data_IF_352781666462
#
_entry.id   IF_352781666462
#
_cell.length_a   1.000
_cell.length_b   1.000
_cell.length_c   1.000
_cell.angle_alpha   90.00
_cell.angle_beta   90.00
_cell.angle_gamma   90.00
#
_symmetry.space_group_name_H-M   'P 1'
#
loop_
_entity.id
_entity.type
_entity.pdbx_description
1 polymer ?
#
# COMPACT_ATOMS: atom_id res chain seq x y z
N UNK A 1 -9.11 -7.39 -15.04
CA UNK A 1 -8.59 -6.60 -15.61
C UNK A 1 -7.18 -5.99 -15.09
N UNK A 2 -6.80 -4.65 -15.88
CA UNK A 2 -6.19 -4.12 -15.39
C UNK A 2 -5.99 -2.76 -16.28
N UNK A 3 -5.03 -1.60 -15.47
CA UNK A 3 -5.07 -0.52 -15.26
C UNK A 3 -4.42 0.78 -15.42
N UNK A 4 -3.63 1.12 -16.15
CA UNK A 4 -2.39 1.85 -15.89
C UNK A 4 -2.29 3.40 -16.34
N UNK A 5 -2.57 4.37 -15.33
CA UNK A 5 -2.92 5.56 -15.28
C UNK A 5 -1.47 6.66 -14.82
N UNK A 6 -1.09 7.43 -15.91
CA UNK A 6 -0.21 7.79 -15.92
C UNK A 6 -0.76 9.62 -15.38
N UNK A 7 -0.45 9.81 -14.11
CA UNK A 7 -0.26 10.93 -13.25
C UNK A 7 0.24 12.36 -13.83
N UNK A 8 -0.79 13.44 -14.28
CA UNK A 8 -0.15 14.83 -15.08
C UNK A 8 -0.73 15.66 -14.12
N UNK A 9 -0.42 16.90 -14.01
CA UNK A 9 -0.93 18.18 -13.13
C UNK A 9 -1.96 18.56 -14.05
N UNK A 10 -2.62 18.35 -15.39
CA UNK A 10 -3.81 18.79 -16.20
C UNK A 10 -4.67 17.94 -16.26
N UNK A 11 -4.65 16.56 -15.45
CA UNK A 11 -5.51 15.61 -14.74
C UNK A 11 -6.79 16.19 -14.10
N UNK A 12 -7.94 15.99 -15.05
CA UNK A 12 -8.99 15.82 -13.99
C UNK A 12 -9.48 14.97 -12.92
N UNK A 13 -10.14 15.19 -11.78
CA UNK A 13 -10.86 13.86 -11.04
C UNK A 13 -11.82 12.71 -12.08
N UNK A 14 -12.24 13.29 -12.94
CA UNK A 14 -12.77 12.65 -13.98
C UNK A 14 -12.61 12.13 -14.95
N UNK A 15 -11.21 12.60 -15.20
CA UNK A 15 -10.45 11.40 -16.06
C UNK A 15 -9.70 10.41 -15.10
N UNK A 16 -9.91 9.61 -13.74
CA UNK A 16 -9.62 8.65 -13.22
C UNK A 16 -10.79 8.27 -12.88
N UNK A 17 -11.93 8.65 -12.49
CA UNK A 17 -13.45 8.08 -12.07
C UNK A 17 -14.24 7.79 -12.62
N UNK A 18 -14.05 8.62 -14.46
CA UNK A 18 -14.80 8.48 -15.49
C UNK A 18 -16.22 9.97 -15.21
N UNK A 19 -16.92 9.71 -16.57
CA UNK A 19 -17.55 10.86 -16.81
C UNK A 19 -19.06 10.31 -17.24
N UNK A 20 -20.53 10.56 -16.97
CA UNK A 20 -21.70 10.71 -17.59
C UNK A 20 -21.58 11.47 -19.39
N UNK A 21 -21.79 11.14 -20.10
CA UNK A 21 -21.71 11.46 -21.57
C UNK A 21 -22.88 11.46 -22.20
N UNK A 22 -23.78 12.69 -22.99
CA UNK A 22 -24.84 12.72 -23.23
C UNK A 22 -25.20 11.91 -24.75
N UNK A 23 -25.55 10.74 -24.47
CA UNK A 23 -25.78 9.58 -26.07
C UNK A 23 -26.67 10.60 -26.43
N UNK A 24 -25.96 11.21 -28.22
CA UNK A 24 -27.13 12.01 -28.44
C UNK A 24 -28.39 11.01 -29.31
N UNK A 25 -27.92 9.78 -29.52
CA UNK A 25 -29.08 8.72 -30.15
C UNK A 25 -30.30 8.44 -28.92
N UNK A 26 -29.79 8.13 -27.63
CA UNK A 26 -31.23 7.58 -26.94
C UNK A 26 -31.03 9.07 -25.72
N UNK A 27 -30.82 10.16 -26.61
CA UNK A 27 -31.24 11.12 -25.36
C UNK A 27 -30.95 11.34 -23.81
N UNK A 28 -30.13 10.16 -23.37
CA UNK A 28 -29.67 9.69 -22.41
C UNK A 28 -28.64 10.06 -21.86
N UNK A 29 -27.83 10.18 -20.75
CA UNK A 29 -26.47 10.44 -20.33
C UNK A 29 -26.10 8.91 -19.81
N UNK A 30 -25.24 8.26 -20.60
CA UNK A 30 -24.35 7.22 -20.26
C UNK A 30 -23.25 7.36 -19.61
N UNK A 31 -23.30 6.53 -18.57
CA UNK A 31 -21.38 6.42 -17.60
C UNK A 31 -20.59 6.14 -18.45
N UNK A 32 -19.50 6.62 -18.89
CA UNK A 32 -18.29 5.86 -19.09
C UNK A 32 -17.75 5.83 -18.30
N UNK A 33 -17.09 4.73 -17.88
CA UNK A 33 -16.14 4.25 -16.49
C UNK A 33 -14.66 4.57 -16.62
N UNK A 34 -13.97 5.59 -15.47
CA UNK A 34 -12.97 5.91 -15.98
C UNK A 34 -12.03 4.75 -15.45
N UNK A 35 -10.46 4.90 -15.81
CA UNK A 35 -9.71 3.84 -15.64
C UNK A 35 -9.46 3.27 -14.41
N UNK A 36 -9.98 3.48 -13.23
CA UNK A 36 -9.81 3.25 -11.52
C UNK A 36 -10.90 2.16 -11.65
N UNK A 37 -11.79 2.07 -12.64
CA UNK A 37 -12.73 0.75 -12.53
C UNK A 37 -11.47 -0.25 -13.27
N UNK A 38 -11.19 -0.96 -12.65
CA UNK A 38 -10.30 -2.23 -12.75
C UNK A 38 -9.81 -2.59 -11.57
N UNK A 39 -9.70 -4.26 -11.68
CA UNK A 39 -9.20 -5.47 -10.39
C UNK A 39 -7.74 -4.83 -10.52
N UNK A 40 -6.39 -4.49 -10.95
CA UNK A 40 -5.53 -3.76 -10.82
C UNK A 40 -5.23 -2.50 -11.63
N UNK A 41 -5.23 -1.68 -10.63
CA UNK A 41 -4.46 -0.17 -11.31
C UNK A 41 -3.22 0.64 -10.72
N UNK A 42 -2.41 0.30 -11.49
CA UNK A 42 -0.97 1.02 -11.61
C UNK A 42 -1.29 2.38 -11.83
N UNK A 43 -1.04 3.22 -10.63
CA UNK A 43 -1.25 4.71 -11.10
C UNK A 43 0.45 5.30 -10.95
N UNK A 44 0.88 5.91 -11.73
CA UNK A 44 2.89 6.41 -12.00
C UNK A 44 2.42 7.85 -11.73
N UNK A 45 3.37 8.12 -10.78
CA UNK A 45 3.60 9.39 -10.19
C UNK A 45 2.80 10.12 -9.75
N UNK A 46 2.22 9.24 -9.05
CA UNK A 46 1.09 10.16 -8.14
C UNK A 46 1.28 11.32 -7.74
N UNK A 47 1.97 11.89 -7.36
CA UNK A 47 2.50 13.27 -6.98
C UNK A 47 2.08 13.85 -8.26
N UNK A 48 2.11 13.90 -9.08
CA UNK A 48 2.21 15.20 -10.22
C UNK A 48 0.61 15.37 -10.32
N UNK A 49 -0.20 15.08 -10.22
CA UNK A 49 -1.52 14.87 -10.37
C UNK A 49 -1.90 16.39 -9.00
N UNK A 50 -3.15 17.19 -9.22
CA UNK A 50 -3.59 18.32 -8.07
C UNK A 50 -4.22 17.56 -7.17
N UNK A 51 -4.31 18.04 -5.66
CA UNK A 51 -4.71 16.97 -4.48
C UNK A 51 -6.11 16.66 -4.81
N UNK A 52 -6.76 17.49 -5.36
CA UNK A 52 -8.32 16.85 -5.92
C UNK A 52 -7.98 15.55 -6.69
N UNK A 53 -7.61 15.62 -7.94
CA UNK A 53 -7.58 14.53 -8.70
C UNK A 53 -6.78 12.90 -7.82
N UNK A 54 -5.46 13.60 -6.76
CA UNK A 54 -5.03 12.36 -5.67
C UNK A 54 -6.33 12.21 -4.68
N UNK A 55 -7.15 12.93 -4.47
CA UNK A 55 -8.27 13.03 -3.58
C UNK A 55 -9.51 11.58 -4.10
N UNK A 56 -9.64 11.70 -5.73
CA UNK A 56 -10.68 10.98 -6.11
C UNK A 56 -9.86 9.70 -6.22
N UNK A 57 -9.00 9.29 -6.24
CA UNK A 57 -8.33 8.11 -6.07
C UNK A 57 -8.11 7.27 -4.97
N UNK A 58 -7.85 8.23 -4.05
CA UNK A 58 -7.42 7.86 -2.55
C UNK A 58 -9.43 7.51 -1.95
N UNK A 59 -10.08 8.05 -2.38
CA UNK A 59 -11.52 8.07 -2.46
C UNK A 59 -12.24 6.83 -2.88
N UNK A 60 -11.89 6.44 -4.01
CA UNK A 60 -11.94 4.92 -4.69
C UNK A 60 -11.35 3.77 -3.82
N UNK A 61 -10.01 4.18 -3.34
CA UNK A 61 -9.17 2.88 -2.72
C UNK A 61 -10.15 2.35 -1.51
N UNK A 62 -10.47 3.93 -0.69
CA UNK A 62 -10.88 3.35 0.48
C UNK A 62 -12.33 3.27 0.48
N UNK A 63 -13.12 3.50 0.11
CA UNK A 63 -14.93 3.53 -0.48
C UNK A 63 -14.75 2.21 -1.06
N UNK A 64 -14.07 1.69 -1.69
CA UNK A 64 -14.30 0.79 -3.06
C UNK A 64 -15.27 0.91 -3.40
N UNK A 65 -15.82 1.94 -3.97
CA UNK A 65 -16.89 2.60 -5.22
C UNK A 65 -16.27 4.53 -5.38
N UNK A 66 -16.98 4.69 -6.30
CA UNK A 66 -17.16 6.37 -7.26
C UNK A 66 -18.45 6.42 -6.82
N UNK A 67 -18.89 7.70 -6.66
CA UNK A 67 -20.06 8.54 -6.96
C UNK A 67 -19.65 9.54 -8.41
N UNK A 68 -20.52 9.26 -9.49
CA UNK A 68 -20.68 10.09 -10.47
C UNK A 68 -22.39 10.81 -10.78
N UNK A 69 -22.21 11.79 -10.52
CA UNK A 69 -23.59 12.75 -11.04
C UNK A 69 -24.47 11.91 -9.96
N UNK A 70 -24.43 11.73 -8.63
CA UNK A 70 -25.12 11.08 -7.56
C UNK A 70 -25.87 9.12 -7.69
N UNK A 71 -25.07 8.98 -9.05
CA UNK A 71 -24.88 7.30 -9.18
C UNK A 71 -23.69 6.91 -8.38
N UNK A 72 -24.38 5.57 -7.46
CA UNK A 72 -22.79 4.92 -6.95
C UNK A 72 -22.56 3.87 -7.60
N UNK A 73 -21.28 3.26 -8.00
CA UNK A 73 -20.57 2.14 -9.01
C UNK A 73 -19.60 1.67 -7.92
N UNK A 74 -19.92 0.43 -7.44
CA UNK A 74 -18.89 -0.41 -6.76
C UNK A 74 -17.84 -0.46 -7.82
N UNK A 75 -16.83 -0.95 -6.99
CA UNK A 75 -15.65 -1.51 -8.01
C UNK A 75 -15.28 -2.64 -7.94
N UNK A 76 -14.46 -3.31 -8.65
CA UNK A 76 -14.58 -4.57 -9.64
C UNK A 76 -13.81 -4.84 -8.20
N UNK A 77 -13.56 -6.93 -8.02
CA UNK A 77 -13.07 -7.34 -6.68
C UNK A 77 -12.69 -8.29 -7.40
N UNK A 78 -11.21 -8.82 -7.45
CA UNK A 78 -10.35 -8.04 -6.08
C UNK A 78 -10.05 -6.46 -6.71
N UNK A 79 -9.63 -5.68 -5.43
CA UNK A 79 -9.27 -4.14 -5.87
C UNK A 79 -7.89 -4.02 -5.27
N UNK A 80 -7.19 -3.72 -6.13
CA UNK A 80 -5.46 -3.26 -6.13
C UNK A 80 -5.36 -1.94 -6.44
N UNK A 81 -5.24 -1.28 -5.99
CA UNK A 81 -3.98 0.07 -6.68
C UNK A 81 -2.53 -0.10 -6.08
N UNK A 82 -1.73 0.34 -6.86
CA UNK A 82 -0.39 0.68 -6.48
C UNK A 82 0.16 1.53 -7.24
N UNK A 83 0.77 2.45 -6.28
CA UNK A 83 1.23 3.97 -6.75
C UNK A 83 2.43 3.94 -6.77
N UNK A 84 2.72 4.64 -7.61
CA UNK A 84 4.55 5.40 -7.77
C UNK A 84 4.58 6.70 -7.37
N UNK A 85 5.47 7.08 -7.03
CA UNK A 85 5.78 8.44 -6.50
C UNK A 85 7.94 8.56 -7.10
N UNK A 86 7.62 9.36 -7.74
CA UNK A 86 9.24 10.14 -8.14
C UNK A 86 9.71 10.88 -6.61
N UNK A 87 10.67 10.14 -6.56
CA UNK A 87 11.31 10.97 -5.26
C UNK A 87 12.28 12.45 -5.59
N UNK A 88 12.53 12.47 -6.78
CA UNK A 88 13.36 13.48 -7.43
C UNK A 88 12.74 14.65 -8.10
N UNK A 89 12.38 15.59 -7.07
CA UNK A 89 11.55 17.24 -7.18
C UNK A 89 12.28 17.31 -8.22
N UNK A 90 10.93 17.75 -9.53
CA UNK A 90 10.97 18.13 -10.62
C UNK A 90 9.77 19.55 -9.81
N UNK A 91 9.81 20.41 -10.39
CA UNK A 91 8.95 21.80 -10.46
C UNK A 91 7.61 21.20 -10.60
N UNK A 92 6.62 21.43 -9.97
CA UNK A 92 4.88 20.79 -10.16
C UNK A 92 4.34 19.62 -9.33
N UNK A 93 5.26 19.04 -8.44
CA UNK A 93 4.98 17.90 -7.74
C UNK A 93 3.95 17.98 -6.51
N UNK A 94 2.88 17.82 -6.12
CA UNK A 94 2.10 17.59 -4.95
C UNK A 94 2.19 16.24 -3.97
N UNK A 95 3.25 16.92 -2.81
CA UNK A 95 3.67 15.54 -1.77
C UNK A 95 2.16 15.17 -1.57
N UNK A 96 1.93 13.59 -1.09
CA UNK A 96 0.49 13.35 -0.57
C UNK A 96 0.67 13.63 0.68
N UNK A 97 -0.06 13.83 1.39
CA UNK A 97 -0.24 14.42 2.79
C UNK A 97 -0.25 13.18 3.99
N UNK A 98 0.45 13.15 5.20
CA UNK A 98 0.24 12.36 5.60
C UNK A 98 -0.76 11.48 6.05
N UNK A 99 -1.92 11.90 6.18
CA UNK A 99 -2.95 11.10 6.05
C UNK A 99 -3.43 10.86 4.71
N UNK A 100 -3.41 10.89 3.64
CA UNK A 100 -3.53 10.60 2.87
C UNK A 100 -2.38 9.06 2.08
N UNK A 101 -1.36 9.25 2.61
CA UNK A 101 -0.37 8.16 2.70
C UNK A 101 -0.94 6.81 3.38
N UNK A 102 -1.38 7.46 4.61
CA UNK A 102 -1.95 6.54 6.02
C UNK A 102 -3.04 5.38 5.21
N UNK A 103 -3.56 5.95 3.99
CA UNK A 103 -4.52 4.91 3.08
C UNK A 103 -3.97 3.90 2.48
N UNK A 104 -2.46 3.75 2.19
CA UNK A 104 -1.56 2.55 1.61
C UNK A 104 -1.25 1.67 2.90
N UNK A 105 -1.73 0.39 2.67
CA UNK A 105 -1.33 -0.35 3.72
C UNK A 105 0.35 -0.62 4.03
N UNK A 106 1.04 -0.46 1.99
CA UNK A 106 2.31 -0.74 2.72
C UNK A 106 2.99 0.24 1.87
N UNK A 107 3.94 1.02 1.80
CA UNK A 107 5.35 2.00 1.21
C UNK A 107 6.39 0.95 1.24
N UNK A 108 6.81 0.96 -0.08
CA UNK A 108 7.95 0.01 -0.65
C UNK A 108 8.66 1.08 -1.41
N UNK A 109 10.15 1.08 -0.93
CA UNK A 109 11.43 1.83 -1.85
C UNK A 109 12.19 0.94 -2.62
N UNK A 110 12.15 1.36 -3.75
CA UNK A 110 12.88 0.06 -4.86
C UNK A 110 13.93 0.68 -5.01
N UNK A 111 14.71 -0.13 -4.81
CA UNK A 111 16.35 0.51 -5.33
C UNK A 111 16.80 -0.50 -6.33
N UNK A 112 18.11 -0.10 -6.78
CA UNK A 112 18.78 -1.20 -8.18
C UNK A 112 18.98 -2.63 -7.74
N UNK A 113 18.74 -3.33 -8.61
CA UNK A 113 19.07 -4.63 -8.34
C UNK A 113 20.28 -4.78 -8.19
N UNK A 114 20.82 -5.81 -7.14
CA UNK A 114 22.23 -6.07 -6.99
C UNK A 114 22.79 -6.55 -8.18
N UNK A 115 24.41 -6.64 -8.70
CA UNK A 115 24.72 -6.69 -9.93
C UNK A 115 24.33 -8.18 -10.37
N UNK A 116 24.46 -9.19 -9.49
CA UNK A 116 23.91 -10.83 -10.25
C UNK A 116 22.83 -10.77 -10.44
N UNK A 117 21.90 -9.75 -9.84
CA UNK A 117 20.53 -10.09 -10.29
C UNK A 117 20.38 -9.32 -11.64
N UNK A 118 20.84 -7.81 -12.13
CA UNK A 118 21.03 -7.37 -12.77
C UNK A 118 21.74 -7.77 -13.99
N UNK A 119 22.68 -8.80 -14.13
CA UNK A 119 23.33 -9.59 -15.05
C UNK A 119 22.21 -10.59 -15.54
N UNK A 120 21.24 -10.89 -14.49
CA UNK A 120 20.28 -12.67 -14.40
C UNK A 120 18.74 -11.84 -15.35
N UNK A 121 18.89 -10.57 -14.94
CA UNK A 121 18.31 -9.57 -15.78
C UNK A 121 18.27 -9.56 -17.42
N UNK A 122 19.49 -9.31 -17.67
CA UNK A 122 20.13 -8.78 -19.08
C UNK A 122 19.98 -10.21 -19.62
N UNK A 123 20.22 -11.06 -19.18
CA UNK A 123 20.32 -12.45 -19.88
C UNK A 123 18.85 -12.97 -20.55
N UNK A 124 18.07 -12.73 -18.89
CA UNK A 124 16.32 -12.88 -19.19
C UNK A 124 15.85 -12.52 -20.51
N UNK A 125 16.37 -11.16 -20.86
CA UNK A 125 15.51 -10.28 -22.10
C UNK A 125 16.15 -10.26 -23.37
N UNK A 126 17.53 -11.46 -23.80
CA UNK A 126 18.17 -11.44 -24.74
C UNK A 126 17.04 -11.69 -25.77
N UNK A 127 16.43 -12.50 -26.03
CA UNK A 127 15.74 -13.04 -26.98
C UNK A 127 14.05 -12.67 -26.65
N UNK A 128 13.82 -12.72 -25.96
CA UNK A 128 12.03 -12.68 -25.52
C UNK A 128 12.12 -11.74 -24.29
N UNK A 129 11.32 -10.57 -23.81
CA UNK A 129 10.83 -10.26 -22.55
C UNK A 129 10.17 -11.54 -22.20
N UNK A 130 10.48 -11.36 -21.02
CA UNK A 130 9.91 -12.74 -20.19
C UNK A 130 7.95 -12.47 -20.40
N UNK A 131 7.68 -11.43 -19.69
CA UNK A 131 6.44 -11.15 -19.41
C UNK A 131 5.61 -11.52 -20.52
N UNK A 132 6.16 -11.53 -21.84
CA UNK A 132 5.46 -12.68 -23.25
C UNK A 132 5.21 -13.66 -23.00
N UNK A 133 6.03 -14.68 -22.14
CA UNK A 133 5.50 -15.77 -22.12
C UNK A 133 5.27 -16.16 -20.88
N UNK A 134 4.41 -15.50 -20.08
CA UNK A 134 3.43 -15.34 -18.39
C UNK A 134 2.08 -16.36 -18.82
N UNK A 135 2.08 -17.04 -18.33
CA UNK A 135 0.87 -17.84 -18.23
C UNK A 135 -0.13 -17.48 -16.90
N UNK A 136 -1.87 -18.03 -17.27
CA UNK A 136 -2.53 -16.98 -16.11
C UNK A 136 -2.12 -18.89 -15.18
N UNK A 137 -1.50 -18.38 -14.15
CA UNK A 137 -1.49 -19.82 -12.77
C UNK A 137 -2.61 -19.28 -11.96
N UNK A 138 -3.31 -18.94 -12.17
CA UNK A 138 -4.50 -18.46 -10.81
C UNK A 138 -5.57 -17.41 -11.44
N UNK A 139 -6.80 -17.68 -10.95
CA UNK A 139 -8.18 -17.04 -11.51
C UNK A 139 -8.22 -15.91 -11.09
N UNK A 140 -8.86 -15.16 -11.01
CA UNK A 140 -9.81 -14.07 -10.17
C UNK A 140 -10.78 -14.41 -8.75
N UNK A 141 -11.12 -15.57 -9.16
CA UNK A 141 -11.91 -16.12 -8.25
C UNK A 141 -11.46 -16.91 -7.27
N UNK A 142 -10.27 -18.13 -7.54
CA UNK A 142 -9.40 -18.23 -6.76
C UNK A 142 -8.76 -17.19 -5.93
N UNK A 143 -8.59 -16.54 -6.29
CA UNK A 143 -7.15 -15.37 -5.66
C UNK A 143 -8.53 -14.98 -4.01
N UNK A 144 -9.94 -14.81 -4.93
CA UNK A 144 -10.47 -14.00 -3.56
C UNK A 144 -10.78 -15.20 -2.61
N UNK A 145 -10.46 -16.25 -3.24
CA UNK A 145 -11.10 -17.84 -2.22
C UNK A 145 -9.60 -17.80 -1.29
N UNK A 146 -8.77 -17.84 -2.06
CA UNK A 146 -7.16 -17.77 -1.16
C UNK A 146 -7.48 -15.99 -0.12
N UNK A 147 -7.78 -14.77 -0.25
CA UNK A 147 -8.11 -14.37 0.65
C UNK A 147 -9.36 -14.51 1.67
N UNK A 148 -9.92 -15.39 1.42
CA UNK A 148 -10.89 -15.08 2.54
C UNK A 148 -10.01 -16.40 3.39
N UNK A 149 -9.45 -17.34 2.71
CA UNK A 149 -8.79 -18.45 4.03
C UNK A 149 -7.68 -17.87 4.25
N UNK A 150 -7.32 -17.01 3.98
CA UNK A 150 -5.86 -16.14 5.02
C UNK A 150 -6.31 -15.31 6.51
N UNK A 151 -7.68 -15.09 6.10
CA UNK A 151 -8.59 -14.43 7.35
C UNK A 151 -8.65 -15.80 8.47
N UNK A 152 -8.37 -17.28 8.26
CA UNK A 152 -8.35 -18.35 8.80
C UNK A 152 -7.32 -18.76 9.91
N UNK A 153 -6.17 -17.65 9.03
CA UNK A 153 -4.90 -17.47 9.52
C UNK A 153 -4.92 -18.01 11.29
N UNK A 154 -4.45 -18.36 12.18
CA UNK A 154 -4.59 -18.20 13.53
C UNK A 154 -3.70 -16.73 14.14
N UNK A 155 -4.16 -16.02 14.65
CA UNK A 155 -2.95 -14.92 15.20
C UNK A 155 -3.15 -14.84 17.16
N UNK A 156 -2.90 -15.16 17.83
CA UNK A 156 -3.10 -15.77 19.34
C UNK A 156 -2.81 -14.15 19.68
N UNK A 157 -3.77 -14.24 21.19
CA UNK A 157 -3.57 -12.73 21.63
C UNK A 157 -2.22 -11.67 21.72
N UNK A 158 -1.12 -13.01 22.12
CA UNK A 158 0.35 -12.23 22.38
C UNK A 158 0.79 -11.82 21.11
N UNK A 159 0.72 -12.09 20.51
CA UNK A 159 0.75 -11.29 18.73
C UNK A 159 0.52 -10.24 18.39
N UNK A 160 -1.13 -10.34 18.76
CA UNK A 160 -1.60 -8.90 18.78
C UNK A 160 -1.76 -7.97 20.04
N UNK A 161 -1.22 -8.78 20.86
CA UNK A 161 -0.59 -7.44 22.20
C UNK A 161 0.68 -7.12 21.42
N UNK A 162 1.25 -7.85 20.78
CA UNK A 162 2.63 -7.44 20.22
C UNK A 162 2.93 -6.29 19.10
N UNK A 163 1.62 -6.12 18.24
CA UNK A 163 1.21 -5.44 17.19
C UNK A 163 0.78 -4.00 17.98
N UNK A 164 -0.06 -4.27 19.04
CA UNK A 164 0.00 -3.30 19.46
C UNK A 164 0.37 -2.30 19.77
N UNK A 165 1.95 -3.20 21.16
CA UNK A 165 2.87 -2.68 21.33
C UNK A 165 3.76 -1.86 20.94
N UNK A 166 3.90 -2.71 19.38
CA UNK A 166 4.82 -1.74 18.32
C UNK A 166 4.09 -0.38 18.06
N UNK A 167 2.92 -0.75 18.22
CA UNK A 167 2.13 0.79 17.21
C UNK A 167 2.06 1.91 18.13
N UNK A 168 1.98 1.13 19.64
CA UNK A 168 2.03 1.97 20.83
C UNK A 168 3.52 2.92 21.12
N UNK A 169 4.20 1.83 20.69
CA UNK A 169 5.57 2.32 21.03
C UNK A 169 6.02 3.98 20.28
N UNK A 170 5.54 3.42 18.54
CA UNK A 170 5.46 4.47 17.76
C UNK A 170 5.04 6.01 18.36
N UNK A 171 4.12 5.79 19.05
CA UNK A 171 3.02 7.36 19.43
C UNK A 171 3.76 7.66 20.73
N UNK A 172 4.89 7.13 21.28
CA UNK A 172 5.21 7.11 22.46
C UNK A 172 6.67 7.78 22.33
N UNK A 173 7.51 7.56 21.04
CA UNK A 173 8.93 7.74 21.12
C UNK A 173 9.08 9.11 20.86
N UNK A 174 10.25 9.87 21.16
CA UNK A 174 10.38 11.16 21.58
C UNK A 174 10.93 12.01 20.45
N UNK A 175 11.20 11.16 19.76
CA UNK A 175 11.74 11.54 18.05
C UNK A 175 10.20 11.57 17.07
N UNK A 176 8.94 11.49 17.72
CA UNK A 176 8.18 11.47 16.88
C UNK A 176 6.64 11.93 17.05
N UNK A 177 6.90 12.89 16.22
CA UNK A 177 5.20 13.91 16.79
C UNK A 177 4.07 13.45 16.07
N UNK A 178 3.77 12.77 15.72
CA UNK A 178 2.48 11.90 15.03
C UNK A 178 3.30 9.99 14.97
N UNK A 179 2.66 9.10 15.94
CA UNK A 179 2.74 7.88 15.60
C UNK A 179 1.92 7.62 14.59
N UNK A 180 1.92 5.83 14.44
CA UNK A 180 1.02 5.44 13.46
C UNK A 180 -0.03 5.35 14.25
N UNK A 181 -1.21 5.17 12.99
CA UNK A 181 -2.58 5.36 13.38
C UNK A 181 -3.26 3.47 13.77
N UNK A 182 -4.41 3.33 13.93
CA UNK A 182 -4.85 1.92 14.12
C UNK A 182 -4.90 1.35 12.65
N UNK A 183 -4.75 2.17 11.91
CA UNK A 183 -4.38 1.48 10.37
C UNK A 183 -3.29 0.50 10.26
N UNK A 184 -2.39 1.26 10.71
CA UNK A 184 -1.16 0.69 10.91
C UNK A 184 -1.24 -1.02 11.92
N UNK A 185 -1.90 -1.39 12.99
CA UNK A 185 -2.07 -2.40 13.29
C UNK A 185 -3.03 -3.21 12.66
N UNK A 186 -4.10 -2.60 11.70
CA UNK A 186 -4.61 -3.41 10.73
C UNK A 186 -3.66 -3.99 9.76
N UNK A 187 -2.99 -3.42 9.57
CA UNK A 187 -2.03 -3.44 8.26
C UNK A 187 -0.99 -4.47 8.84
N UNK A 188 0.02 -4.64 9.67
CA UNK A 188 0.28 -6.03 9.97
C UNK A 188 -0.30 -6.83 10.75
N UNK A 189 -1.64 -6.88 11.20
CA UNK A 189 -2.70 -7.74 11.27
C UNK A 189 -2.28 -8.84 10.25
N UNK A 190 -3.24 -7.78 8.81
CA UNK A 190 -3.30 -8.60 7.95
C UNK A 190 -2.35 -8.94 7.02
N UNK A 191 -1.28 -8.32 7.00
CA UNK A 191 -0.28 -8.78 6.37
C UNK A 191 0.83 -9.88 7.08
N UNK A 192 0.46 -9.78 8.55
CA UNK A 192 1.47 -11.29 9.49
C UNK A 192 0.34 -12.21 8.83
N UNK A 193 -0.79 -12.56 8.58
CA UNK A 193 -1.48 -13.57 8.57
C UNK A 193 -1.23 -13.87 7.19
N UNK A 194 -1.51 -12.79 6.03
CA UNK A 194 -0.98 -13.46 4.62
C UNK A 194 0.45 -13.90 4.42
N UNK A 195 1.40 -13.32 5.20
CA UNK A 195 3.02 -13.65 5.20
C UNK A 195 3.06 -15.46 5.54
N UNK A 196 2.68 -15.57 6.50
CA UNK A 196 2.28 -17.01 7.40
C UNK A 196 2.02 -17.69 6.36
N UNK A 197 0.69 -17.85 5.65
CA UNK A 197 0.06 -18.56 4.51
C UNK A 197 1.11 -18.80 3.29
N UNK A 198 1.64 -17.73 3.43
CA UNK A 198 2.75 -17.66 2.30
C UNK A 198 3.79 -18.39 2.24
N UNK A 199 4.13 -18.85 3.48
CA UNK A 199 5.00 -19.04 4.57
C UNK A 199 4.95 -20.84 4.31
N UNK A 200 3.35 -21.24 4.28
CA UNK A 200 2.87 -22.47 4.31
C UNK A 200 2.29 -22.82 5.89
N UNK A 201 2.49 -21.81 6.77
CA UNK A 201 1.82 -21.65 8.62
C UNK A 201 0.12 -21.31 8.68
N UNK A 202 -0.28 -22.30 8.99
CA UNK A 202 -1.99 -21.90 9.47
C UNK A 202 -1.66 -20.50 10.54
N UNK A 203 -0.62 -20.37 10.97
CA UNK A 203 -0.46 -19.69 12.41
C UNK A 203 0.58 -18.47 12.27
N UNK A 204 0.53 -17.07 12.97
CA UNK A 204 1.64 -15.71 12.79
C UNK A 204 2.50 -15.97 13.76
N UNK A 205 3.76 -15.96 13.47
CA UNK A 205 4.19 -15.37 14.43
C UNK A 205 5.00 -14.03 14.71
N UNK A 206 6.07 -13.75 15.60
CA UNK A 206 6.18 -12.30 15.77
C UNK A 206 7.29 -11.86 14.81
N UNK A 207 7.90 -12.95 14.06
CA UNK A 207 8.70 -12.58 13.42
C UNK A 207 8.47 -11.68 11.56
N UNK A 208 6.76 -13.09 11.60
CA UNK A 208 6.22 -12.32 10.13
C UNK A 208 5.74 -10.81 10.85
N UNK A 209 5.76 -10.49 12.05
CA UNK A 209 5.34 -9.09 12.65
C UNK A 209 6.45 -8.00 12.03
N UNK A 210 7.59 -8.50 12.44
CA UNK A 210 8.78 -7.64 12.68
C UNK A 210 9.38 -7.81 10.77
N UNK A 211 9.16 -8.32 10.34
CA UNK A 211 9.50 -8.45 8.76
C UNK A 211 8.59 -7.60 7.97
N UNK A 212 7.67 -7.20 8.62
CA UNK A 212 6.79 -6.30 7.72
C UNK A 212 6.64 -5.09 8.21
N UNK A 213 7.04 -4.56 9.45
CA UNK A 213 6.66 -3.25 10.54
C UNK A 213 7.68 -2.15 9.68
N UNK A 214 8.49 -2.67 9.16
CA UNK A 214 9.59 -1.16 8.47
C UNK A 214 8.16 -0.89 7.41
N UNK A 215 7.69 -1.84 6.10
CA UNK A 215 7.08 -1.26 5.37
C UNK A 215 5.37 -0.88 5.79
N UNK A 216 5.10 -1.26 6.28
CA UNK A 216 3.71 -0.67 7.28
C UNK A 216 3.59 0.69 7.94
N UNK A 217 5.14 0.35 9.05
CA UNK A 217 4.69 1.64 9.88
C UNK A 217 5.59 3.14 9.42
N UNK A 218 6.70 2.87 8.97
CA UNK A 218 7.85 3.73 8.37
C UNK A 218 6.41 4.91 7.96
N UNK A 219 6.24 4.60 6.66
CA UNK A 219 5.01 5.96 6.22
C UNK A 219 4.07 6.75 6.73
N UNK A 220 3.97 6.12 7.98
CA UNK A 220 2.78 6.67 8.91
C UNK A 220 3.21 7.37 10.09
N UNK A 221 4.68 7.56 10.12
CA UNK A 221 5.08 7.99 11.31
C UNK A 221 5.66 9.87 10.52
N UNK A 222 5.17 11.15 11.85
CA UNK A 222 5.94 12.40 11.40
C UNK A 222 6.64 12.12 12.24
N UNK A 223 7.53 12.89 11.95
CA UNK A 223 9.07 12.81 12.74
C UNK A 223 8.97 14.39 13.30
N UNK A 224 9.33 14.70 14.97
CA UNK A 224 9.03 16.04 15.22
C UNK A 224 10.25 16.80 14.64
N UNK A 225 10.02 18.13 14.97
CA UNK A 225 10.97 19.52 14.38
C UNK A 225 12.22 19.32 14.38
N UNK A 226 12.54 19.11 15.87
CA UNK A 226 13.72 18.57 16.60
C UNK A 226 14.69 17.54 15.84
N UNK A 227 13.68 16.48 15.77
CA UNK A 227 14.24 15.24 14.87
C UNK A 227 14.62 15.38 13.67
N UNK A 228 13.78 15.80 12.63
CA UNK A 228 13.62 16.21 11.50
C UNK A 228 15.25 17.45 11.24
N UNK A 229 15.64 18.46 12.31
CA UNK A 229 16.86 19.26 11.95
C UNK A 229 17.95 18.16 11.83
N UNK A 230 17.93 16.80 12.16
CA UNK A 230 18.82 15.37 13.04
C UNK A 230 18.80 14.23 11.43
N UNK A 231 17.90 15.07 10.58
CA UNK A 231 17.80 14.25 9.59
C UNK A 231 17.35 12.26 10.00
N UNK A 232 16.44 12.30 11.30
CA UNK A 232 16.24 10.90 11.49
C UNK A 232 15.30 10.72 10.62
N UNK A 233 15.27 9.53 10.09
CA UNK A 233 14.59 8.60 9.23
C UNK A 233 13.71 7.92 10.05
N UNK A 234 12.25 8.09 9.73
CA UNK A 234 10.95 6.81 10.15
C UNK A 234 11.63 5.58 9.71
N UNK A 235 12.65 4.81 9.28
CA UNK A 235 12.74 3.95 9.30
C UNK A 235 13.62 2.98 10.51
N UNK A 236 14.70 4.21 10.73
CA UNK A 236 15.84 3.97 11.84
C UNK A 236 14.47 4.06 13.27
N UNK A 237 13.70 5.03 13.15
CA UNK A 237 12.54 5.02 14.56
C UNK A 237 12.24 3.76 14.97
N UNK A 238 11.44 2.57 13.60
CA UNK A 238 10.77 1.50 13.08
C UNK A 238 11.97 0.43 13.68
N UNK A 239 12.99 0.52 13.30
CA UNK A 239 14.24 -0.28 13.76
C UNK A 239 14.53 -0.07 15.09
N UNK A 240 14.49 1.01 15.91
CA UNK A 240 14.58 1.16 17.44
C UNK A 240 13.54 0.48 18.07
N UNK A 241 12.76 0.68 17.75
CA UNK A 241 11.20 0.51 18.19
C UNK A 241 11.04 -1.51 18.48
N UNK A 242 11.94 -1.84 17.07
CA UNK A 242 11.65 -3.20 16.99
C UNK A 242 13.01 -4.01 17.60
N UNK A 243 13.72 -3.25 18.15
CA UNK A 243 14.75 -3.89 18.76
C UNK A 243 14.79 -3.77 20.29
N UNK A 244 14.31 -2.60 20.64
CA UNK A 244 13.79 -2.59 22.38
C UNK A 244 12.53 -2.92 22.76
N UNK A 245 11.24 -3.47 21.65
CA UNK A 245 9.80 -3.75 22.24
C UNK A 245 10.38 -5.21 22.34
N UNK A 246 10.08 -5.77 23.67
CA UNK A 246 10.31 -7.49 23.73
C UNK A 246 9.45 -8.20 23.02
N UNK A 247 9.77 -9.69 22.41
CA UNK A 247 8.65 -10.25 22.13
C UNK A 247 7.85 -11.29 22.47
N UNK A 248 6.75 -11.59 22.93
CA UNK A 248 6.17 -12.38 23.91
C UNK A 248 6.81 -13.68 23.67
N UNK A 249 6.98 -14.07 24.57
CA UNK A 249 7.49 -15.49 25.55
C UNK A 249 8.64 -15.40 25.33
N UNK A 250 9.65 -14.23 25.26
CA UNK A 250 11.16 -14.14 25.89
C UNK A 250 11.08 -13.57 27.21
N UNK A 251 11.02 -14.49 27.98
CA UNK A 251 11.43 -14.14 29.40
C UNK A 251 12.61 -13.76 29.05
N UNK A 252 13.29 -12.36 29.38
CA UNK A 252 14.31 -11.71 29.89
C UNK A 252 15.08 -12.20 30.83
N UNK A 253 15.98 -12.89 30.87
CA UNK A 253 17.06 -12.83 31.68
C UNK A 253 17.52 -12.10 32.24
N UNK A 254 17.48 -11.73 33.17
CA UNK A 254 17.88 -11.10 34.14
C UNK A 254 18.73 -11.63 34.92
N UNK A 255 19.91 -10.79 34.29
CA UNK A 255 21.05 -10.61 35.44
C UNK A 255 21.12 -10.14 36.80
#
# INVERSE_FOLDING_TARGET
>A
SFRRIQFTPDMLPSDVTGVSMFNQKTREFEFRPGPVMAQIVLTDEINRATPKTQSALLEAMEERQITVDGITYPMETPFLVLATQNPIEYEGTFPLPEAQLDRFMMRISLGYPETDDEVIMLDSQQHTHPVTRLEQVVTGEELIAAQQQIKDVLINDLVKEYIVKLVNATRKHPDVYLGASPRGSIALYKTGQARAAILGRDYVIPDDIKALAMVTLAHRLIISPSARIKNIDPRAVIQEILDSTPVPGARARME
#
